data_IF_806170276549
#
_entry.id   IF_806170276549
#
_cell.length_a   1.000
_cell.length_b   1.000
_cell.length_c   1.000
_cell.angle_alpha   90.00
_cell.angle_beta   90.00
_cell.angle_gamma   90.00
#
_symmetry.space_group_name_H-M   'P 1'
#
loop_
_entity.id
_entity.type
_entity.pdbx_description
1 polymer ?
#
# COMPACT_ATOMS: atom_id res chain seq x y z
N UNK A 1 -5.19 27.89 -12.78
CA UNK A 1 -3.96 27.45 -12.04
C UNK A 1 -4.09 26.82 -10.72
N UNK A 2 -3.11 25.52 -10.86
CA UNK A 2 -3.05 24.59 -9.71
C UNK A 2 -2.41 25.64 -8.14
N UNK A 3 -2.99 25.82 -7.55
CA UNK A 3 -2.07 25.93 -6.03
C UNK A 3 -0.89 26.01 -5.78
N UNK A 4 0.50 27.12 -5.19
CA UNK A 4 1.92 26.48 -5.52
C UNK A 4 2.09 25.41 -4.95
N UNK A 5 1.37 25.08 -3.49
CA UNK A 5 1.70 23.60 -2.97
C UNK A 5 1.43 22.28 -3.80
N UNK A 6 0.82 22.27 -5.00
CA UNK A 6 0.93 21.22 -5.93
C UNK A 6 2.08 21.13 -7.15
N UNK A 7 2.74 22.31 -6.46
CA UNK A 7 4.22 21.89 -7.28
C UNK A 7 5.76 21.95 -6.48
N UNK A 8 6.13 20.80 -7.14
CA UNK A 8 7.70 20.47 -6.71
C UNK A 8 8.55 20.49 -6.93
N UNK A 9 9.40 20.69 -6.73
CA UNK A 9 11.12 20.79 -7.02
C UNK A 9 11.25 19.49 -8.19
N UNK A 10 12.27 19.77 -9.49
CA UNK A 10 13.01 19.02 -9.65
C UNK A 10 14.57 18.93 -9.11
N UNK A 11 14.49 17.81 -8.44
CA UNK A 11 16.18 17.65 -7.60
C UNK A 11 17.49 16.78 -8.19
N UNK A 12 16.52 15.88 -8.96
CA UNK A 12 17.96 15.25 -9.82
C UNK A 12 17.98 15.53 -11.04
N UNK A 13 19.41 15.38 -11.71
CA UNK A 13 19.92 15.66 -13.14
C UNK A 13 19.85 14.12 -13.81
N UNK A 14 20.27 12.98 -13.23
CA UNK A 14 20.52 12.02 -13.08
C UNK A 14 19.79 10.85 -12.06
N UNK A 15 18.78 9.66 -12.24
CA UNK A 15 18.64 8.59 -11.45
C UNK A 15 19.64 8.47 -10.05
N UNK A 16 20.21 8.52 -10.73
CA UNK A 16 21.32 7.86 -9.47
C UNK A 16 22.06 9.31 -8.41
N UNK A 17 21.52 10.39 -9.26
CA UNK A 17 22.14 11.63 -7.95
C UNK A 17 21.59 11.46 -6.78
N UNK A 18 22.27 12.19 -5.82
CA UNK A 18 21.50 12.22 -4.47
C UNK A 18 21.00 13.41 -4.50
N UNK A 19 20.02 14.41 -3.48
CA UNK A 19 19.32 15.41 -3.99
C UNK A 19 20.43 16.33 -3.39
N UNK A 20 20.29 17.43 -3.78
CA UNK A 20 21.22 18.66 -3.53
C UNK A 20 20.31 19.38 -2.73
N UNK A 21 20.71 20.06 -1.27
CA UNK A 21 20.27 20.68 -0.45
C UNK A 21 20.81 22.12 -0.55
N UNK A 22 19.98 23.19 -1.63
CA UNK A 22 20.22 24.28 -1.34
C UNK A 22 19.01 24.97 -2.72
N UNK A 23 18.24 26.46 -2.61
CA UNK A 23 17.52 26.96 -3.30
C UNK A 23 18.18 27.47 -4.77
N UNK A 24 19.22 27.58 -5.01
CA UNK A 24 19.97 27.83 -5.91
C UNK A 24 20.40 26.53 -6.94
N UNK A 25 21.02 25.21 -6.39
CA UNK A 25 21.18 24.04 -6.57
C UNK A 25 19.97 23.10 -7.43
N UNK A 26 18.95 23.70 -6.69
CA UNK A 26 17.38 22.91 -7.27
C UNK A 26 17.38 23.75 -8.75
N UNK A 27 17.64 25.12 -8.45
CA UNK A 27 16.66 25.27 -10.09
C UNK A 27 17.75 25.44 -10.98
N UNK A 28 19.70 25.37 -10.99
CA UNK A 28 20.20 24.78 -12.26
C UNK A 28 19.66 22.82 -12.04
N UNK A 29 19.81 22.66 -10.95
CA UNK A 29 19.62 21.23 -11.06
C UNK A 29 18.38 20.92 -11.95
N UNK A 30 17.00 21.89 -12.07
CA UNK A 30 16.02 21.56 -12.62
C UNK A 30 16.29 21.89 -14.28
N UNK A 31 17.08 23.21 -14.39
CA UNK A 31 17.74 23.44 -15.75
C UNK A 31 18.75 22.50 -16.45
N UNK A 32 19.03 21.54 -15.72
CA UNK A 32 20.03 20.60 -16.01
C UNK A 32 19.39 19.60 -16.60
N UNK A 33 18.31 19.30 -15.40
CA UNK A 33 17.64 17.93 -15.72
C UNK A 33 16.24 18.33 -16.38
N UNK A 34 14.87 18.33 -15.88
CA UNK A 34 14.17 18.89 -16.60
C UNK A 34 13.86 19.55 -17.77
N UNK A 35 15.06 20.43 -17.98
CA UNK A 35 15.11 21.17 -19.08
C UNK A 35 15.92 20.89 -20.55
N UNK A 36 16.76 19.27 -19.98
CA UNK A 36 16.85 19.00 -21.35
C UNK A 36 16.70 18.20 -21.97
N UNK A 37 17.48 19.30 -23.15
CA UNK A 37 16.47 19.20 -24.58
C UNK A 37 15.76 17.76 -24.77
N UNK A 38 16.23 16.21 -25.03
CA UNK A 38 16.03 15.34 -24.91
C UNK A 38 14.63 14.52 -24.02
N UNK A 39 14.89 15.70 -22.58
CA UNK A 39 14.05 15.11 -21.54
C UNK A 39 12.91 15.84 -21.02
N UNK A 40 13.07 16.90 -21.80
CA UNK A 40 11.72 17.62 -21.66
C UNK A 40 11.28 17.81 -23.25
N UNK A 41 11.26 17.21 -24.22
CA UNK A 41 10.71 16.42 -25.00
C UNK A 41 10.17 15.12 -24.79
N UNK A 42 10.50 14.19 -24.37
CA UNK A 42 10.22 13.16 -23.75
C UNK A 42 8.87 13.72 -22.27
N UNK A 43 9.12 14.36 -21.71
CA UNK A 43 8.07 14.68 -20.59
C UNK A 43 6.46 15.28 -21.59
N UNK A 44 7.09 16.20 -22.52
CA UNK A 44 5.99 16.72 -23.06
C UNK A 44 5.12 16.06 -23.75
N UNK A 45 5.79 14.30 -24.09
CA UNK A 45 5.14 13.91 -25.16
C UNK A 45 4.50 12.64 -24.07
N UNK A 46 5.13 12.37 -23.21
CA UNK A 46 4.64 11.25 -22.30
C UNK A 46 4.28 11.06 -20.83
N UNK A 47 4.80 12.03 -20.49
CA UNK A 47 4.59 12.38 -18.57
C UNK A 47 3.58 13.86 -18.18
N UNK A 48 2.51 14.41 -19.28
CA UNK A 48 1.88 15.06 -19.28
C UNK A 48 0.28 14.38 -19.37
N UNK A 49 -0.22 14.52 -18.23
CA UNK A 49 -1.60 13.14 -18.40
C UNK A 49 -2.47 14.45 -18.03
N UNK A 50 -3.53 14.36 -19.27
CA UNK A 50 -5.00 15.12 -19.03
C UNK A 50 -6.51 14.05 -18.53
N UNK A 51 -6.56 13.84 -17.65
CA UNK A 51 -8.15 13.40 -17.34
C UNK A 51 -8.89 13.67 -18.46
N UNK A 52 -9.82 12.44 -18.77
CA UNK A 52 -10.71 12.17 -19.59
C UNK A 52 -11.96 13.23 -19.56
N UNK A 53 -12.13 13.13 -18.10
CA UNK A 53 -13.53 13.69 -17.31
C UNK A 53 -13.64 15.45 -17.43
N UNK A 54 -14.83 15.88 -18.13
CA UNK A 54 -14.44 16.99 -17.97
C UNK A 54 -14.77 17.99 -17.23
N UNK A 55 -15.13 17.39 -16.36
CA UNK A 55 -14.52 18.44 -14.48
C UNK A 55 -13.50 18.73 -14.09
N UNK A 56 -11.85 18.29 -14.91
CA UNK A 56 -11.06 18.20 -13.88
C UNK A 56 -10.15 19.06 -14.99
N UNK A 57 -10.16 19.94 -15.26
CA UNK A 57 -8.80 20.66 -16.15
C UNK A 57 -7.39 20.47 -15.75
N UNK A 58 -7.67 19.92 -14.71
CA UNK A 58 -6.20 19.44 -14.27
C UNK A 58 -5.08 19.30 -15.30
N UNK A 59 -3.91 19.29 -15.41
CA UNK A 59 -2.76 19.01 -16.37
C UNK A 59 -1.97 18.40 -15.43
N UNK A 60 -1.78 17.41 -15.49
CA UNK A 60 -0.48 16.97 -14.47
C UNK A 60 0.39 15.84 -14.82
N UNK A 61 1.71 16.87 -14.44
CA UNK A 61 3.38 17.05 -15.08
C UNK A 61 3.54 15.66 -14.16
N UNK A 62 4.50 14.57 -14.25
CA UNK A 62 5.19 13.70 -13.81
C UNK A 62 5.84 14.36 -13.11
N UNK A 63 6.48 14.09 -11.59
CA UNK A 63 7.40 14.34 -10.79
C UNK A 63 8.62 13.60 -11.34
N UNK A 64 9.90 14.52 -10.52
CA UNK A 64 11.51 13.46 -11.26
C UNK A 64 11.41 12.24 -10.81
N UNK A 65 10.65 11.68 -9.65
CA UNK A 65 11.12 10.32 -9.44
C UNK A 65 9.86 9.57 -10.35
N UNK A 66 9.19 10.07 -10.32
CA UNK A 66 8.08 9.45 -11.52
C UNK A 66 8.94 9.40 -12.97
N UNK A 67 9.22 10.29 -13.38
CA UNK A 67 10.05 10.19 -14.27
C UNK A 67 11.00 9.04 -14.65
N UNK A 68 12.11 8.84 -13.68
CA UNK A 68 13.01 8.04 -13.53
C UNK A 68 12.68 6.84 -13.55
N UNK A 69 11.72 6.54 -12.48
CA UNK A 69 11.50 5.20 -12.34
C UNK A 69 10.09 4.50 -13.40
N UNK A 70 10.07 5.23 -13.98
CA UNK A 70 8.97 4.94 -15.57
C UNK A 70 9.82 4.98 -16.31
N UNK A 71 11.10 5.50 -16.58
CA UNK A 71 12.07 5.49 -17.77
C UNK A 71 12.84 4.15 -17.75
N UNK A 72 13.11 4.06 -16.21
CA UNK A 72 13.98 2.59 -15.74
C UNK A 72 13.17 1.58 -15.95
N UNK A 73 11.54 1.43 -15.32
CA UNK A 73 11.15 0.19 -15.40
C UNK A 73 10.61 -0.13 -17.11
N UNK A 74 10.75 1.15 -17.54
CA UNK A 74 10.45 0.37 -19.41
C UNK A 74 11.46 0.43 -20.08
N UNK A 75 12.52 0.52 -19.55
CA UNK A 75 13.96 0.17 -20.07
C UNK A 75 13.80 -1.43 -19.99
N UNK A 76 13.89 -1.93 -18.15
CA UNK A 76 14.10 -3.23 -17.73
C UNK A 76 13.15 -3.76 -18.34
N UNK A 77 11.69 -3.58 -18.75
CA UNK A 77 10.69 -4.68 -19.35
C UNK A 77 11.44 -4.90 -20.85
N UNK A 78 11.82 -3.58 -21.80
CA UNK A 78 11.97 -4.08 -22.64
C UNK A 78 12.98 -5.24 -22.86
N UNK A 79 14.38 -5.27 -21.64
CA UNK A 79 15.00 -6.15 -21.72
C UNK A 79 14.74 -7.68 -21.19
N UNK A 80 13.94 -7.62 -20.32
CA UNK A 80 13.42 -8.69 -19.53
C UNK A 80 11.59 -9.53 -19.73
N UNK A 81 11.61 -8.93 -21.08
CA UNK A 81 10.22 -8.94 -21.86
C UNK A 81 10.12 -11.24 -22.07
N UNK A 82 9.32 -11.30 -21.98
CA UNK A 82 9.08 -12.95 -22.67
C UNK A 82 9.06 -12.62 -24.39
N UNK A 83 9.08 -11.92 -24.94
CA UNK A 83 9.08 -11.48 -26.41
C UNK A 83 10.51 -11.90 -26.94
N UNK A 84 11.31 -11.11 -25.62
CA UNK A 84 12.85 -11.78 -25.89
C UNK A 84 13.42 -12.99 -26.02
N UNK A 85 14.01 -13.85 -26.80
CA UNK A 85 14.44 -15.60 -26.25
C UNK A 85 15.01 -15.14 -25.10
N UNK A 86 15.64 -14.22 -24.53
CA UNK A 86 16.84 -14.23 -23.37
C UNK A 86 15.70 -13.91 -21.86
N UNK A 87 14.68 -13.31 -22.37
CA UNK A 87 14.26 -12.50 -21.32
C UNK A 87 13.17 -13.58 -20.13
N UNK A 88 13.65 -13.29 -19.18
CA UNK A 88 13.24 -14.10 -17.67
C UNK A 88 11.93 -14.15 -17.43
N UNK A 89 10.78 -12.52 -17.84
CA UNK A 89 9.62 -12.02 -17.39
C UNK A 89 9.94 -11.29 -16.14
N UNK A 90 10.77 -10.64 -15.79
CA UNK A 90 11.42 -10.26 -14.39
C UNK A 90 11.53 -8.89 -15.20
N UNK A 91 10.39 -8.58 -14.89
CA UNK A 91 10.21 -6.84 -15.41
C UNK A 91 10.89 -5.57 -14.68
N UNK A 92 11.03 -5.90 -13.60
CA UNK A 92 11.50 -4.99 -12.28
C UNK A 92 10.75 -4.85 -10.89
N UNK A 93 11.32 -4.53 -10.31
CA UNK A 93 10.76 -3.95 -8.85
C UNK A 93 11.23 -2.41 -8.54
N UNK A 94 9.87 -1.22 -8.49
CA UNK A 94 9.70 0.08 -7.60
C UNK A 94 9.79 -0.02 -6.84
N UNK A 95 10.82 0.53 -5.89
CA UNK A 95 10.68 1.14 -4.11
C UNK A 95 10.00 2.22 -3.84
N UNK A 96 9.14 2.29 -3.70
CA UNK A 96 8.25 4.02 -3.62
C UNK A 96 7.88 4.30 -2.30
N UNK A 97 8.35 5.25 -1.82
CA UNK A 97 7.62 5.63 -0.22
C UNK A 97 5.99 5.82 -0.66
N UNK A 98 5.16 5.46 0.34
CA UNK A 98 3.82 5.81 0.44
C UNK A 98 3.54 7.41 -0.13
N UNK A 99 3.08 7.48 -0.73
CA UNK A 99 2.85 9.10 -1.00
C UNK A 99 3.51 9.59 -1.95
N UNK A 100 4.32 8.90 -2.82
CA UNK A 100 4.91 9.18 -3.92
C UNK A 100 4.53 9.29 -5.01
N UNK A 101 3.24 9.01 -5.18
CA UNK A 101 2.55 9.09 -6.52
C UNK A 101 2.66 8.14 -7.58
N UNK A 102 2.49 6.74 -6.68
CA UNK A 102 3.05 5.53 -7.50
C UNK A 102 1.91 4.99 -8.67
N UNK A 103 0.40 5.42 -8.64
CA UNK A 103 -0.19 5.48 -9.46
C UNK A 103 0.21 5.91 -10.63
N UNK A 104 0.72 7.15 -10.82
CA UNK A 104 0.76 8.18 -11.33
C UNK A 104 2.27 7.41 -11.97
N UNK A 105 2.77 7.15 -11.74
CA UNK A 105 3.69 5.97 -12.33
C UNK A 105 3.53 5.06 -12.92
N UNK A 106 2.78 4.44 -12.53
CA UNK A 106 2.06 2.92 -13.50
C UNK A 106 1.39 3.51 -13.85
N UNK A 107 0.71 4.75 -14.61
CA UNK A 107 -0.23 5.28 -15.25
C UNK A 107 1.12 5.98 -17.05
N UNK A 108 1.81 6.55 -16.18
CA UNK A 108 3.23 6.81 -17.30
C UNK A 108 3.56 5.50 -17.82
N UNK A 109 3.59 4.54 -17.08
CA UNK A 109 4.58 3.07 -17.82
C UNK A 109 3.61 2.58 -18.70
N UNK A 110 1.93 2.70 -18.15
CA UNK A 110 1.43 1.74 -19.10
C UNK A 110 1.26 2.75 -20.40
N UNK A 111 1.24 4.15 -20.23
CA UNK A 111 1.53 4.95 -21.55
C UNK A 111 2.55 4.11 -22.66
N UNK A 112 3.70 4.52 -22.19
CA UNK A 112 4.75 4.39 -22.64
C UNK A 112 4.84 2.73 -23.51
N UNK A 113 4.32 1.82 -22.66
CA UNK A 113 4.31 0.22 -22.82
C UNK A 113 3.45 0.32 -23.81
N UNK A 114 2.51 0.74 -23.55
CA UNK A 114 1.11 0.37 -25.22
C UNK A 114 1.83 0.96 -26.65
N UNK A 115 2.45 1.87 -26.08
CA UNK A 115 3.53 2.90 -27.74
C UNK A 115 4.12 2.02 -28.35
N UNK A 116 4.70 1.25 -27.38
CA UNK A 116 5.86 0.70 -27.75
C UNK A 116 5.72 -0.49 -28.85
N UNK A 117 6.38 -0.05 -29.90
CA UNK A 117 6.52 -1.33 -31.13
C UNK A 117 7.24 -2.14 -30.85
N UNK A 118 8.22 -2.11 -29.99
CA UNK A 118 8.84 -3.58 -29.44
C UNK A 118 8.07 -4.39 -28.48
N UNK A 119 7.10 -4.11 -27.98
CA UNK A 119 6.28 -4.79 -27.15
C UNK A 119 5.06 -5.48 -27.72
N UNK A 120 4.85 -5.57 -28.69
CA UNK A 120 3.83 -5.92 -30.30
C UNK A 120 2.22 -5.81 -29.86
N UNK A 121 1.94 -4.68 -29.03
CA UNK A 121 0.75 -3.67 -28.57
C UNK A 121 0.27 -4.73 -27.33
N UNK A 122 1.37 -4.56 -26.10
CA UNK A 122 1.31 -5.61 -25.26
C UNK A 122 -0.40 -5.54 -24.56
N UNK A 123 -0.74 -6.38 -24.08
CA UNK A 123 -1.77 -6.36 -23.02
C UNK A 123 -1.43 -6.36 -21.57
N UNK A 124 -1.53 -4.96 -20.51
CA UNK A 124 -1.78 -4.53 -19.47
C UNK A 124 -2.53 -5.29 -18.91
N UNK A 125 -2.49 -6.28 -17.46
CA UNK A 125 -2.79 -6.69 -16.47
C UNK A 125 -2.38 -5.96 -15.39
N UNK A 126 -3.24 -5.30 -14.47
CA UNK A 126 -3.06 -4.46 -13.30
C UNK A 126 -3.74 -5.19 -11.89
N UNK A 127 -2.72 -5.70 -10.94
CA UNK A 127 -3.27 -6.20 -10.02
C UNK A 127 -3.36 -5.33 -8.60
N UNK A 128 -3.95 -5.60 -8.01
CA UNK A 128 -4.21 -4.58 -6.74
C UNK A 128 -4.61 -5.59 -5.76
N UNK A 129 -4.22 -5.07 -4.46
CA UNK A 129 -4.24 -5.98 -2.79
C UNK A 129 -5.34 -5.84 -2.63
N UNK A 130 -6.15 -4.69 -2.28
CA UNK A 130 -7.69 -4.64 -2.00
C UNK A 130 -8.77 -3.55 -2.92
N UNK A 131 -9.67 -4.03 -2.20
CA UNK A 131 -10.88 -3.78 -3.45
C UNK A 131 -11.26 -2.01 -3.49
N UNK A 132 -10.95 -1.30 -2.04
CA UNK A 132 -10.81 -0.36 -1.80
C UNK A 132 -9.78 1.08 -2.70
N UNK A 133 -8.91 0.56 -2.70
CA UNK A 133 -7.79 0.81 -3.87
C UNK A 133 -8.07 0.26 -4.68
N UNK A 134 -8.32 -0.47 -5.49
CA UNK A 134 -8.57 -0.93 -6.81
C UNK A 134 -9.95 0.20 -7.33
N UNK A 135 -10.68 0.62 -6.27
CA UNK A 135 -11.57 1.94 -6.93
C UNK A 135 -10.70 3.02 -7.56
N UNK A 136 -9.74 3.55 -6.63
CA UNK A 136 -9.16 5.03 -6.56
C UNK A 136 -8.12 4.33 -7.82
N UNK A 137 -7.62 3.52 -8.39
CA UNK A 137 -6.52 3.31 -9.16
C UNK A 137 -7.32 2.99 -10.42
N UNK A 138 -8.45 2.34 -10.44
CA UNK A 138 -9.11 2.12 -11.16
C UNK A 138 -10.13 3.14 -11.95
N UNK A 139 -10.21 4.31 -11.17
CA UNK A 139 -10.84 5.54 -12.10
C UNK A 139 -9.77 6.37 -12.42
N UNK A 140 -8.41 6.26 -11.81
CA UNK A 140 -7.32 6.90 -12.48
C UNK A 140 -7.52 6.27 -13.74
N UNK A 141 -7.15 5.01 -14.19
CA UNK A 141 -7.02 4.20 -15.42
C UNK A 141 -8.01 4.64 -16.58
N UNK A 142 -9.55 4.49 -15.60
CA UNK A 142 -10.68 4.64 -16.57
C UNK A 142 -11.00 5.83 -17.43
N UNK A 143 -10.38 7.25 -16.20
CA UNK A 143 -9.89 8.62 -16.66
C UNK A 143 -9.16 8.73 -17.32
N UNK A 144 -7.90 7.61 -18.20
CA UNK A 144 -6.96 8.01 -19.35
C UNK A 144 -6.73 7.26 -20.15
N UNK A 145 -8.36 6.88 -20.90
CA UNK A 145 -8.09 6.35 -22.02
C UNK A 145 -7.24 6.98 -23.39
N UNK A 146 -7.42 8.16 -23.21
CA UNK A 146 -6.84 9.14 -24.56
C UNK A 146 -5.82 9.25 -24.46
N UNK A 147 -5.02 9.38 -22.86
CA UNK A 147 -3.79 9.44 -22.46
C UNK A 147 -3.07 7.83 -22.92
N UNK A 148 -3.62 6.70 -22.14
CA UNK A 148 -2.85 5.42 -22.44
C UNK A 148 -2.92 5.17 -24.10
N UNK A 149 -3.91 5.37 -24.87
CA UNK A 149 -4.01 5.49 -26.30
C UNK A 149 -4.82 4.25 -26.64
N UNK A 150 -5.52 3.72 -25.65
CA UNK A 150 -6.41 1.95 -26.00
C UNK A 150 -7.45 2.34 -24.97
N UNK A 151 -9.08 2.40 -25.81
CA UNK A 151 -10.36 2.22 -25.07
C UNK A 151 -10.79 1.41 -24.65
N UNK A 152 -9.62 -0.25 -24.61
CA UNK A 152 -10.84 -1.15 -24.08
C UNK A 152 -9.35 -1.16 -22.31
N UNK A 153 -10.27 -0.23 -21.23
CA UNK A 153 -9.47 0.12 -20.28
C UNK A 153 -10.94 -1.10 -19.08
N UNK A 154 -10.55 -2.13 -18.74
CA UNK A 154 -11.91 -2.31 -17.56
C UNK A 154 -11.19 -3.00 -16.78
N UNK A 155 -12.26 -2.58 -15.64
CA UNK A 155 -12.49 -3.37 -14.27
C UNK A 155 -12.79 -4.93 -14.27
N UNK A 156 -11.89 -5.88 -14.29
CA UNK A 156 -12.58 -7.44 -14.20
C UNK A 156 -13.56 -7.87 -12.75
N UNK A 157 -14.23 -8.33 -13.39
CA UNK A 157 -15.07 -8.72 -11.86
C UNK A 157 -14.61 -9.79 -11.35
N UNK A 158 -14.60 -11.12 -12.05
CA UNK A 158 -13.70 -12.48 -12.51
C UNK A 158 -12.94 -12.64 -13.13
N UNK A 159 -12.37 -14.12 -12.31
CA UNK A 159 -11.72 -15.02 -13.10
C UNK A 159 -11.48 -15.26 -14.33
N UNK A 160 -12.99 -15.57 -14.17
CA UNK A 160 -13.91 -16.32 -15.48
C UNK A 160 -13.74 -14.93 -16.91
N UNK A 161 -14.12 -13.83 -16.23
CA UNK A 161 -13.82 -12.58 -17.21
C UNK A 161 -12.63 -12.23 -17.43
N UNK A 162 -11.79 -12.30 -17.17
CA UNK A 162 -10.08 -12.00 -17.07
C UNK A 162 -9.81 -13.02 -18.24
N UNK A 163 -10.13 -14.10 -18.31
CA UNK A 163 -9.65 -15.38 -19.45
C UNK A 163 -10.26 -14.72 -20.84
N UNK A 164 -11.60 -14.59 -20.72
CA UNK A 164 -12.44 -14.32 -21.64
C UNK A 164 -12.02 -13.00 -22.48
N UNK A 165 -11.69 -11.96 -21.69
CA UNK A 165 -10.94 -11.09 -21.91
C UNK A 165 -9.56 -11.16 -23.03
N UNK A 166 -8.82 -12.15 -22.12
CA UNK A 166 -7.68 -12.50 -22.66
C UNK A 166 -7.92 -13.48 -24.08
N UNK A 167 -9.11 -14.37 -24.20
CA UNK A 167 -9.05 -15.12 -25.48
C UNK A 167 -9.47 -14.56 -26.55
N UNK A 168 -10.36 -13.66 -25.82
CA UNK A 168 -11.01 -12.18 -27.43
C UNK A 168 -9.66 -11.46 -28.11
N UNK A 169 -8.68 -11.46 -27.16
CA UNK A 169 -8.27 -9.92 -27.84
C UNK A 169 -6.47 -10.39 -27.49
N UNK A 170 -6.07 -10.94 -28.81
CA UNK A 170 -5.20 -10.88 -29.37
C UNK A 170 -3.57 -9.59 -28.87
N UNK A 171 -4.18 -8.43 -28.70
CA UNK A 171 -3.18 -7.53 -28.37
C UNK A 171 -3.82 -6.25 -27.64
N UNK A 172 -3.04 -5.54 -27.00
CA UNK A 172 -3.65 -4.13 -26.30
C UNK A 172 -4.94 -4.62 -25.44
N UNK A 173 -5.32 -3.65 -24.45
CA UNK A 173 -6.16 -3.65 -23.83
C UNK A 173 -5.39 -3.44 -22.53
N UNK A 174 -6.06 -2.90 -21.06
CA UNK A 174 -6.14 -2.72 -19.87
C UNK A 174 -7.20 -3.28 -18.97
N UNK A 175 -6.44 -4.83 -18.48
CA UNK A 175 -7.66 -4.99 -17.31
C UNK A 175 -6.67 -5.22 -15.99
N UNK A 176 -7.82 -4.48 -15.06
CA UNK A 176 -7.97 -3.96 -13.89
C UNK A 176 -8.55 -4.96 -12.90
N UNK A 177 -7.18 -5.44 -11.84
CA UNK A 177 -7.93 -6.97 -11.23
C UNK A 177 -7.71 -6.92 -10.03
N UNK A 178 -7.99 -7.89 -8.96
CA UNK A 178 -7.47 -8.22 -7.58
C UNK A 178 -6.75 -9.13 -7.24
N UNK A 179 -5.73 -9.42 -6.35
CA UNK A 179 -4.92 -10.65 -6.39
C UNK A 179 -5.41 -11.54 -5.66
N UNK A 180 -6.36 -11.40 -5.36
CA UNK A 180 -7.44 -12.65 -4.32
C UNK A 180 -8.43 -13.50 -5.42
N UNK A 181 -8.16 -12.82 -7.03
CA UNK A 181 -9.12 -13.69 -7.79
C UNK A 181 -7.68 -14.86 -8.26
N UNK A 182 -6.48 -14.88 -8.26
CA UNK A 182 -5.56 -16.08 -8.63
C UNK A 182 -5.23 -16.74 -7.67
N UNK A 183 -6.44 -17.85 -7.68
CA UNK A 183 -6.05 -19.10 -6.53
C UNK A 183 -6.07 -20.38 -7.39
N UNK A 184 -5.41 -21.21 -6.58
CA UNK A 184 -5.22 -22.90 -6.98
C UNK A 184 -5.57 -23.22 -8.36
N UNK A 185 -7.37 -23.01 -8.03
CA UNK A 185 -8.48 -23.09 -9.45
C UNK A 185 -8.10 -22.40 -10.45
N UNK A 186 -7.33 -21.48 -10.51
CA UNK A 186 -7.44 -20.38 -11.46
C UNK A 186 -7.37 -21.06 -13.18
N UNK A 187 -5.96 -22.05 -12.72
CA UNK A 187 -5.41 -23.06 -14.09
C UNK A 187 -4.69 -21.66 -14.84
N UNK A 188 -4.66 -22.09 -16.26
CA UNK A 188 -4.32 -21.14 -17.53
C UNK A 188 -5.00 -20.37 -17.87
N UNK A 189 -4.63 -19.10 -17.70
CA UNK A 189 -5.32 -17.84 -18.52
C UNK A 189 -5.04 -17.69 -19.80
N UNK A 190 -3.96 -17.59 -20.07
CA UNK A 190 -3.09 -17.36 -20.99
C UNK A 190 -1.40 -18.02 -21.06
N UNK A 191 -1.22 -18.32 -22.93
CA UNK A 191 0.15 -18.56 -22.85
C UNK A 191 1.18 -17.50 -23.35
N UNK A 192 -0.02 -16.40 -23.95
CA UNK A 192 0.75 -15.24 -24.54
C UNK A 192 2.03 -14.32 -23.46
N UNK A 193 2.77 -14.10 -24.67
CA UNK A 193 4.30 -13.64 -24.04
C UNK A 193 4.11 -12.05 -24.47
N UNK A 194 3.35 -11.37 -24.57
CA UNK A 194 3.24 -9.95 -24.59
C UNK A 194 1.95 -9.41 -23.95
N UNK A 195 2.19 -10.10 -22.46
CA UNK A 195 1.53 -9.99 -21.35
C UNK A 195 2.11 -9.15 -20.27
N UNK A 196 1.94 -8.11 -19.88
CA UNK A 196 3.04 -7.49 -18.73
C UNK A 196 1.70 -7.13 -17.26
N UNK A 197 1.79 -8.10 -16.72
CA UNK A 197 1.76 -7.61 -15.01
C UNK A 197 2.35 -6.56 -14.15
N UNK A 198 0.95 -5.73 -14.12
CA UNK A 198 1.73 -4.94 -12.80
C UNK A 198 1.05 -5.19 -11.34
N UNK A 199 1.71 -5.16 -10.47
CA UNK A 199 1.15 -5.23 -9.19
C UNK A 199 1.54 -4.35 -8.18
N UNK A 200 0.55 -3.36 -7.84
CA UNK A 200 0.26 -2.51 -7.00
C UNK A 200 0.58 -3.51 -5.52
N UNK A 201 1.51 -2.84 -4.71
CA UNK A 201 1.58 -3.54 -2.51
C UNK A 201 1.72 -4.59 -3.21
N UNK A 202 3.12 -5.02 -4.31
CA UNK A 202 3.63 -6.12 -4.75
C UNK A 202 4.34 -6.95 -3.56
N UNK A 203 4.55 -6.45 -2.06
CA UNK A 203 5.07 -7.12 -1.15
C UNK A 203 3.98 -8.05 -0.26
N UNK A 204 2.77 -7.76 -0.37
CA UNK A 204 1.46 -8.31 -0.14
C UNK A 204 0.52 -9.45 -0.72
N UNK A 205 1.16 -9.28 -2.03
CA UNK A 205 0.62 -10.09 -2.92
C UNK A 205 1.51 -11.70 -2.51
N UNK A 206 2.11 -11.61 -1.97
CA UNK A 206 3.55 -12.70 -1.72
C UNK A 206 3.40 -13.40 -0.71
N UNK A 207 2.57 -13.73 -0.14
CA UNK A 207 2.95 -15.11 0.59
C UNK A 207 3.46 -16.61 -0.15
N UNK A 208 5.02 -15.58 -0.76
CA UNK A 208 5.72 -17.05 -1.69
C UNK A 208 5.47 -17.45 -2.73
N UNK A 209 6.51 -17.86 -3.45
CA UNK A 209 6.50 -18.94 -4.22
C UNK A 209 6.93 -20.57 -3.19
N UNK A 210 6.95 -20.41 -2.45
CA UNK A 210 7.11 -21.24 -1.30
C UNK A 210 6.10 -22.07 -0.89
N UNK A 211 5.83 -23.34 -0.59
CA UNK A 211 4.94 -24.00 -0.18
C UNK A 211 4.71 -24.01 1.44
N UNK A 212 3.42 -23.14 1.95
CA UNK A 212 3.50 -23.05 3.08
C UNK A 212 2.57 -24.40 3.55
N UNK A 213 3.03 -24.67 4.68
CA UNK A 213 2.50 -26.36 5.19
C UNK A 213 1.40 -25.79 6.40
N UNK A 214 0.55 -26.24 6.37
CA UNK A 214 -0.45 -25.56 7.24
C UNK A 214 -1.17 -26.94 8.30
N UNK A 215 -0.94 -27.05 9.41
CA UNK A 215 -1.57 -28.15 10.07
C UNK A 215 -3.21 -27.97 10.34
N UNK A 216 -4.13 -28.76 9.58
CA UNK A 216 -5.66 -28.20 10.10
C UNK A 216 -6.10 -29.73 10.72
N UNK A 217 -6.98 -29.83 11.38
CA UNK A 217 -7.84 -30.84 12.09
C UNK A 217 -7.80 -32.18 11.12
N UNK A 218 -7.91 -31.65 9.79
CA UNK A 218 -7.96 -32.56 8.87
C UNK A 218 -6.89 -33.39 8.25
N UNK A 219 -5.86 -32.90 8.53
CA UNK A 219 -4.49 -32.97 7.89
C UNK A 219 -3.83 -32.04 7.51
N UNK A 220 -2.53 -32.30 6.67
CA UNK A 220 -1.61 -31.11 6.26
C UNK A 220 -1.95 -30.35 4.93
N UNK A 221 -2.43 -29.31 4.87
CA UNK A 221 -2.73 -28.78 3.78
C UNK A 221 -1.81 -27.89 3.31
N UNK A 222 -1.35 -27.99 1.76
CA UNK A 222 0.24 -27.02 1.51
C UNK A 222 -1.07 -26.32 0.77
N UNK A 223 -0.24 -24.84 1.07
CA UNK A 223 -0.80 -23.59 0.44
C UNK A 223 0.39 -22.86 -0.10
N UNK A 224 0.13 -22.14 -1.61
CA UNK A 224 1.16 -21.49 -2.50
C UNK A 224 0.70 -20.10 -2.55
N UNK A 225 1.41 -19.03 -2.24
CA UNK A 225 1.04 -17.84 -2.43
C UNK A 225 0.48 -17.48 -3.62
N UNK A 226 -0.25 -16.40 -3.68
CA UNK A 226 -1.05 -15.80 -4.79
C UNK A 226 0.30 -15.50 -6.33
N UNK A 227 1.37 -15.46 -5.70
CA UNK A 227 2.18 -15.01 -6.46
C UNK A 227 3.00 -16.52 -7.50
N UNK A 228 2.58 -17.44 -6.82
CA UNK A 228 2.58 -18.92 -7.51
C UNK A 228 1.40 -18.97 -8.88
N UNK A 229 0.52 -18.90 -8.27
CA UNK A 229 -1.24 -19.41 -9.04
C UNK A 229 -0.93 -18.18 -10.08
N UNK A 230 -0.81 -16.52 -9.67
CA UNK A 230 -0.48 -15.84 -10.75
C UNK A 230 0.45 -16.13 -11.85
N UNK A 231 2.13 -16.58 -11.53
CA UNK A 231 2.76 -17.22 -12.48
C UNK A 231 2.26 -18.87 -13.40
N UNK A 232 1.69 -19.23 -12.29
CA UNK A 232 0.82 -20.42 -13.20
C UNK A 232 0.00 -20.33 -14.16
N UNK A 233 -1.20 -19.34 -13.73
CA UNK A 233 -1.71 -18.56 -15.23
C UNK A 233 -1.38 -17.84 -16.15
N UNK A 234 -0.24 -17.26 -15.97
CA UNK A 234 0.16 -16.62 -17.06
C UNK A 234 1.75 -16.64 -17.57
N UNK A 235 2.31 -18.08 -17.89
CA UNK A 235 3.59 -18.49 -17.16
C UNK A 235 4.67 -17.38 -18.60
N UNK A 236 4.26 -16.87 -19.14
CA UNK A 236 4.77 -16.23 -20.49
C UNK A 236 4.59 -14.72 -20.06
N UNK A 237 3.96 -14.33 -19.35
CA UNK A 237 3.75 -13.09 -18.65
C UNK A 237 4.98 -12.63 -18.56
N UNK A 238 5.44 -10.39 -18.40
CA UNK A 238 6.24 -10.24 -17.73
C UNK A 238 5.94 -9.39 -16.35
N UNK A 239 6.36 -9.62 -15.73
CA UNK A 239 6.12 -8.95 -14.02
C UNK A 239 6.81 -8.14 -13.97
N UNK A 240 6.24 -6.67 -13.15
CA UNK A 240 6.27 -5.21 -12.62
C UNK A 240 5.93 -5.11 -11.25
N UNK A 241 6.81 -5.06 -10.20
CA UNK A 241 6.24 -4.85 -8.42
C UNK A 241 6.52 -3.30 -8.58
N UNK A 242 5.09 -2.92 -8.00
CA UNK A 242 5.51 -1.62 -6.95
C UNK A 242 4.97 -1.94 -5.82
N UNK A 243 5.78 -0.91 -4.81
CA UNK A 243 5.96 -1.47 -3.54
C UNK A 243 6.37 -0.08 -2.73
N UNK A 244 5.86 -0.05 -1.34
CA UNK A 244 6.21 0.48 -0.14
C UNK A 244 7.56 0.33 0.47
N UNK A 245 7.57 -1.75 1.06
CA UNK A 245 8.41 -2.08 1.43
C UNK A 245 8.76 -3.07 0.76
N UNK A 246 9.88 -3.55 -0.14
CA UNK A 246 10.22 -4.68 -0.49
C UNK A 246 10.69 -5.63 0.08
N UNK A 247 10.18 -7.00 -0.12
CA UNK A 247 10.58 -8.18 0.73
C UNK A 247 11.53 -8.76 -0.14
N UNK A 248 12.26 -9.67 0.27
CA UNK A 248 13.18 -10.54 -0.80
C UNK A 248 12.48 -11.19 -1.44
N UNK A 249 11.26 -11.91 -1.29
CA UNK A 249 10.54 -12.83 -2.02
C UNK A 249 9.76 -12.02 -3.16
N UNK A 250 9.33 -10.83 -2.70
CA UNK A 250 9.54 -9.83 -3.98
C UNK A 250 9.90 -9.90 -5.17
N UNK A 251 11.40 -9.79 -5.07
CA UNK A 251 12.75 -9.82 -5.95
C UNK A 251 12.90 -11.20 -6.88
N UNK A 252 12.33 -11.84 -5.88
CA UNK A 252 12.44 -13.08 -6.51
C UNK A 252 10.93 -13.27 -7.58
N UNK A 253 9.85 -12.66 -7.82
CA UNK A 253 8.87 -13.06 -8.66
C UNK A 253 8.99 -11.63 -9.62
N UNK A 254 9.38 -10.63 -8.98
CA UNK A 254 9.29 -9.54 -10.27
C UNK A 254 10.73 -9.13 -10.35
N UNK A 255 11.97 -9.27 -9.95
CA UNK A 255 13.16 -9.25 -10.30
C UNK A 255 13.29 -8.06 -9.47
N UNK A 256 14.91 -7.16 -9.34
CA UNK A 256 15.85 -6.20 -8.50
C UNK A 256 14.65 -5.31 -8.79
N UNK A 257 15.20 -4.83 -7.62
CA UNK A 257 14.75 -3.40 -7.53
C UNK A 257 15.72 -1.71 -8.74
N UNK A 258 14.61 -1.96 -9.63
CA UNK A 258 15.30 -1.20 -10.98
C UNK A 258 15.65 0.27 -10.80
N UNK A 259 14.33 0.78 -9.27
CA UNK A 259 14.39 2.53 -9.43
C UNK A 259 13.85 2.46 -7.40
N UNK A 260 14.27 3.37 -7.10
CA UNK A 260 14.05 3.52 -5.61
C UNK A 260 13.56 4.87 -5.21
N UNK A 261 12.34 5.65 -4.64
CA UNK A 261 12.46 6.85 -4.10
C UNK A 261 11.94 6.53 -2.36
N UNK A 262 12.74 6.72 -1.58
CA UNK A 262 12.66 6.37 -0.05
C UNK A 262 12.73 7.37 0.20
N UNK A 263 11.85 6.56 1.97
CA UNK A 263 11.11 7.88 2.74
C UNK A 263 11.65 8.59 3.42
N UNK A 264 13.51 8.85 2.96
CA UNK A 264 14.36 9.67 3.62
C UNK A 264 14.13 10.58 2.44
N UNK A 265 14.01 10.31 1.17
CA UNK A 265 14.21 11.36 -0.47
C UNK A 265 12.52 12.36 -0.03
N UNK A 266 11.39 11.11 -0.11
CA UNK A 266 9.98 11.97 0.51
C UNK A 266 10.37 13.11 1.65
N UNK A 267 10.62 13.17 2.71
CA UNK A 267 10.92 14.08 3.82
C UNK A 267 11.46 14.90 3.24
N UNK A 268 12.96 14.87 2.52
CA UNK A 268 13.77 15.87 1.70
C UNK A 268 12.62 16.44 0.73
N UNK A 269 11.95 16.11 0.47
CA UNK A 269 10.94 16.93 -1.12
C UNK A 269 9.83 17.48 -0.15
N UNK A 270 9.67 17.18 0.93
CA UNK A 270 8.37 17.46 1.87
C UNK A 270 7.21 16.88 1.12
N UNK A 271 6.82 16.08 0.69
CA UNK A 271 6.18 14.78 -0.44
C UNK A 271 5.24 14.30 1.28
N UNK A 272 6.45 14.03 1.97
CA UNK A 272 5.60 13.19 3.28
C UNK A 272 6.15 13.79 4.88
N UNK A 273 5.80 13.47 5.67
CA UNK A 273 6.22 14.24 7.48
C UNK A 273 7.16 12.87 7.49
N UNK A 274 8.26 13.66 8.29
CA UNK A 274 9.19 12.91 8.95
C UNK A 274 8.72 12.21 10.44
N UNK A 275 8.84 10.84 10.42
CA UNK A 275 7.95 9.88 11.66
C UNK A 275 8.76 9.66 12.67
N UNK A 276 8.62 10.39 13.95
CA UNK A 276 9.09 10.54 15.41
C UNK A 276 8.46 9.24 15.84
N UNK A 277 9.31 8.21 16.40
CA UNK A 277 9.27 6.85 16.74
C UNK A 277 9.00 7.10 18.06
N UNK A 278 8.59 6.85 19.19
CA UNK A 278 8.54 7.19 20.46
C UNK A 278 8.42 5.60 21.00
N UNK A 279 8.70 4.48 21.79
CA UNK A 279 8.74 3.34 21.87
C UNK A 279 8.62 3.16 23.25
N UNK A 280 7.00 3.31 23.89
CA UNK A 280 6.62 3.40 25.30
C UNK A 280 6.09 1.64 25.34
N UNK A 281 7.08 1.61 26.31
CA UNK A 281 6.91 -0.07 27.13
C UNK A 281 5.75 -0.46 28.20
N UNK A 282 4.66 -0.66 28.16
CA UNK A 282 3.93 -0.74 29.39
C UNK A 282 4.62 -1.72 30.34
N UNK A 283 5.50 -1.08 31.26
CA UNK A 283 5.62 -2.72 32.32
C UNK A 283 4.65 -3.43 32.84
N UNK A 284 4.53 -4.43 31.95
CA UNK A 284 3.20 -5.91 32.02
C UNK A 284 4.24 -6.29 33.40
N UNK A 285 4.08 -5.83 34.94
CA UNK A 285 4.61 -6.76 35.79
C UNK A 285 3.35 -8.43 35.91
N UNK A 286 3.45 -9.17 34.87
CA UNK A 286 2.80 -10.42 34.84
C UNK A 286 3.16 -11.01 36.42
N UNK A 287 2.01 -10.97 36.81
CA UNK A 287 1.66 -11.76 38.28
C UNK A 287 2.36 -12.83 38.59
N UNK A 288 3.54 -13.17 39.53
CA UNK A 288 4.54 -14.53 38.98
C UNK A 288 3.34 -15.74 40.16
N UNK A 289 2.48 -15.27 40.49
CA UNK A 289 0.93 -16.03 40.87
C UNK A 289 0.14 -16.50 39.86
N UNK A 290 -0.32 -15.67 38.80
CA UNK A 290 -0.68 -16.09 37.94
C UNK A 290 -0.26 -16.72 36.87
N UNK A 291 1.27 -17.05 36.88
CA UNK A 291 1.83 -17.58 35.84
C UNK A 291 2.24 -19.23 36.99
N UNK A 292 2.24 -19.38 37.79
CA UNK A 292 2.26 -20.26 38.23
C UNK A 292 1.01 -21.00 38.69
N UNK A 293 -0.19 -20.27 38.39
CA UNK A 293 -1.77 -20.89 38.65
C UNK A 293 -2.01 -21.90 36.99
N UNK A 294 -1.30 -20.92 35.85
CA UNK A 294 -1.36 -21.29 34.39
C UNK A 294 -0.37 -22.58 34.14
N UNK A 295 0.65 -22.40 35.13
CA UNK A 295 1.86 -23.81 34.97
C UNK A 295 0.80 -24.93 35.93
N UNK A 296 0.35 -25.01 37.08
CA UNK A 296 -0.27 -26.08 37.72
C UNK A 296 -1.67 -26.57 36.89
N UNK A 297 -2.02 -25.65 36.40
CA UNK A 297 -3.40 -26.13 34.61
C UNK A 297 -2.89 -26.92 34.11
N UNK A 298 -1.88 -26.32 33.65
CA UNK A 298 -1.29 -27.10 32.55
C UNK A 298 -0.72 -28.78 32.88
N UNK A 299 0.25 -28.89 34.18
CA UNK A 299 0.12 -29.92 34.96
C UNK A 299 -1.01 -30.65 35.01
N UNK A 300 -2.14 -30.44 35.59
CA UNK A 300 -3.59 -31.00 35.68
C UNK A 300 -3.96 -31.51 34.37
N UNK A 301 -4.14 -30.90 33.47
CA UNK A 301 -4.59 -30.83 31.89
C UNK A 301 -3.87 -31.99 31.31
N UNK A 302 -2.36 -32.42 31.69
CA UNK A 302 -1.48 -33.02 31.48
C UNK A 302 -1.60 -35.04 32.41
N UNK A 303 -2.21 -34.54 33.54
CA UNK A 303 -3.10 -35.65 34.62
C UNK A 303 -3.83 -36.13 34.03
N UNK A 304 -4.99 -34.93 33.45
CA UNK A 304 -6.16 -35.41 32.58
C UNK A 304 -6.28 -36.10 31.26
N UNK A 305 -4.81 -36.34 30.67
CA UNK A 305 -4.47 -36.97 29.58
C UNK A 305 -4.22 -36.20 27.86
N UNK A 306 -4.31 -34.84 28.43
CA UNK A 306 -4.18 -34.10 26.96
C UNK A 306 -2.84 -34.19 26.69
N UNK A 307 -2.67 -34.24 25.78
CA UNK A 307 -1.33 -34.69 25.06
C UNK A 307 -0.58 -33.67 24.89
N UNK A 308 0.99 -33.69 25.10
CA UNK A 308 1.62 -32.43 25.23
C UNK A 308 1.57 -31.46 23.85
N UNK A 309 0.85 -31.86 22.38
CA UNK A 309 0.37 -30.98 21.21
C UNK A 309 -0.56 -29.91 22.08
N UNK A 310 -1.17 -30.67 22.14
CA UNK A 310 -2.79 -29.58 22.48
C UNK A 310 -1.84 -28.87 23.78
N UNK A 311 -1.66 -29.46 24.98
CA UNK A 311 -0.91 -28.42 25.79
C UNK A 311 -0.01 -27.49 24.99
N UNK A 312 0.83 -27.51 24.39
CA UNK A 312 1.67 -26.65 23.14
C UNK A 312 0.33 -25.71 22.23
N UNK A 313 -0.27 -25.77 21.75
CA UNK A 313 -1.38 -25.43 20.89
C UNK A 313 -2.26 -24.47 22.15
N UNK A 314 -2.48 -25.04 23.10
CA UNK A 314 -3.31 -23.79 24.09
C UNK A 314 -2.24 -22.84 24.59
N UNK A 315 -1.20 -23.45 24.98
CA UNK A 315 -0.04 -22.90 25.61
C UNK A 315 0.24 -21.28 24.25
N UNK A 316 -0.07 -21.64 23.01
CA UNK A 316 0.08 -20.97 22.25
C UNK A 316 -0.99 -19.77 21.56
N UNK A 317 -1.80 -20.62 21.99
CA UNK A 317 -3.30 -19.62 22.30
C UNK A 317 -3.19 -18.84 22.92
N UNK A 318 -2.97 -19.21 24.73
CA UNK A 318 -2.94 -18.35 25.62
C UNK A 318 -2.01 -17.19 25.44
N UNK A 319 -0.60 -17.88 25.12
CA UNK A 319 0.13 -16.62 24.73
C UNK A 319 -0.29 -15.72 23.64
N UNK A 320 -1.04 -15.74 23.29
CA UNK A 320 -1.45 -14.88 22.15
C UNK A 320 -1.80 -13.11 22.45
N UNK A 321 -0.59 -12.27 22.32
CA UNK A 321 -1.06 -11.58 22.59
C UNK A 321 -2.14 -10.39 22.73
N UNK A 322 -2.78 -10.95 22.43
CA UNK A 322 -4.26 -10.46 22.34
C UNK A 322 -5.05 -10.41 24.14
N UNK A 323 -4.35 -12.00 24.46
CA UNK A 323 -5.07 -11.99 26.08
C UNK A 323 -4.27 -11.34 26.61
N UNK A 324 -3.04 -11.26 26.85
CA UNK A 324 -2.58 -10.01 27.67
C UNK A 324 -2.73 -8.47 27.54
N UNK A 325 -2.70 -7.94 26.35
CA UNK A 325 -3.28 -6.50 25.86
C UNK A 325 -4.61 -6.51 26.15
N UNK A 326 -5.39 -8.00 26.62
CA UNK A 326 -7.03 -7.66 26.98
C UNK A 326 -7.29 -7.12 27.99
N UNK A 327 -6.17 -7.53 28.99
CA UNK A 327 -6.29 -7.47 30.47
C UNK A 327 -6.79 -6.10 30.87
N UNK A 328 -7.94 -5.96 31.38
CA UNK A 328 -8.40 -4.69 31.99
C UNK A 328 -6.98 -3.52 32.61
N UNK A 329 -6.49 -4.20 33.55
CA UNK A 329 -5.82 -3.40 34.10
C UNK A 329 -4.85 -2.79 33.72
N UNK A 330 -4.21 -3.32 32.17
CA UNK A 330 -3.17 -2.83 31.58
C UNK A 330 -3.89 -2.12 30.25
N UNK A 331 -4.82 -2.11 29.59
CA UNK A 331 -5.74 -1.11 29.38
C UNK A 331 -5.87 0.94 29.63
N UNK A 332 -6.66 -0.06 31.16
CA UNK A 332 -6.74 1.26 32.22
C UNK A 332 -5.47 2.12 32.45
N UNK A 333 -4.07 1.27 31.88
CA UNK A 333 -2.73 2.40 32.27
C UNK A 333 -2.30 2.95 30.52
N UNK A 334 -2.33 2.15 29.67
CA UNK A 334 -2.80 2.45 28.20
C UNK A 334 -3.27 3.46 28.22
N UNK A 335 -5.16 3.74 28.50
CA UNK A 335 -5.31 4.69 28.37
C UNK A 335 -5.45 6.36 29.46
N UNK A 336 -4.63 5.62 30.56
CA UNK A 336 -4.34 6.87 30.90
C UNK A 336 -3.03 7.71 30.34
N UNK A 337 -2.17 6.64 29.75
CA UNK A 337 -0.86 7.10 29.13
C UNK A 337 -1.07 7.50 28.18
N UNK A 338 -2.37 7.17 27.13
CA UNK A 338 -2.40 7.77 25.83
C UNK A 338 -3.15 9.08 26.18
N UNK A 339 -3.94 9.19 27.18
CA UNK A 339 -4.70 10.46 27.08
C UNK A 339 -3.74 12.15 27.88
N UNK A 340 -2.83 11.48 28.99
CA UNK A 340 -2.19 11.91 29.15
C UNK A 340 -0.91 12.77 28.10
N UNK A 341 -0.09 11.82 27.55
CA UNK A 341 -0.08 12.15 26.20
C UNK A 341 -0.23 13.03 25.43
N UNK A 342 -1.63 12.86 25.24
CA UNK A 342 -2.57 13.69 24.23
C UNK A 342 -2.87 15.04 24.30
N UNK A 343 -3.31 15.49 25.88
CA UNK A 343 -3.24 16.42 26.29
C UNK A 343 -2.22 17.12 26.56
N UNK A 344 -0.99 16.51 27.00
CA UNK A 344 0.44 17.26 27.05
C UNK A 344 0.83 17.90 25.28
N UNK A 345 0.64 17.09 24.20
CA UNK A 345 1.26 17.64 23.29
C UNK A 345 0.01 18.52 22.45
N UNK A 346 -0.99 18.69 22.95
CA UNK A 346 -2.14 20.02 22.76
C UNK A 346 -1.82 21.40 24.07
N UNK A 347 -1.25 20.73 24.41
CA UNK A 347 -0.99 21.96 26.06
C UNK A 347 0.36 22.97 25.36
N UNK A 348 1.39 21.90 24.62
CA UNK A 348 2.60 22.40 24.00
C UNK A 348 2.32 23.18 22.94
N UNK A 349 1.35 23.58 22.47
CA UNK A 349 0.84 24.41 21.64
C UNK A 349 1.32 24.26 19.93
N UNK A 350 1.14 22.84 19.43
CA UNK A 350 1.45 22.54 17.99
C UNK A 350 0.49 23.76 17.10
N UNK A 351 0.74 24.32 16.73
CA UNK A 351 0.08 25.24 15.61
C UNK A 351 -1.03 24.84 15.08
N UNK A 352 -0.83 23.34 14.81
CA UNK A 352 -1.70 22.35 14.34
C UNK A 352 -2.77 21.80 15.40
N UNK A 353 -3.89 21.65 15.51
CA UNK A 353 -4.42 20.67 16.57
C UNK A 353 -4.69 19.41 16.27
N UNK A 354 -3.65 18.32 16.18
CA UNK A 354 -2.88 17.04 15.87
C UNK A 354 -4.10 15.89 15.66
N UNK A 355 -5.01 15.55 14.99
CA UNK A 355 -5.29 13.89 15.05
C UNK A 355 -4.97 13.31 15.61
N UNK A 356 -5.70 12.29 16.78
CA UNK A 356 -4.46 10.75 17.21
C UNK A 356 -5.38 10.19 16.30
N UNK A 357 -4.70 8.86 16.00
CA UNK A 357 -5.36 7.88 15.43
C UNK A 357 -4.68 5.88 16.30
N UNK A 358 -5.60 6.01 16.82
CA UNK A 358 -5.15 4.85 17.62
C UNK A 358 -5.32 3.12 17.26
N UNK A 359 -4.41 2.45 17.04
CA UNK A 359 -4.83 1.12 16.12
C UNK A 359 -4.61 0.51 16.97
N UNK A 360 -5.49 -1.12 17.25
CA UNK A 360 -5.29 -1.73 18.14
C UNK A 360 -5.51 -3.22 17.29
N UNK A 361 -4.86 -4.41 18.12
CA UNK A 361 -4.86 -5.55 17.30
C UNK A 361 -5.92 -6.64 17.12
N UNK A 362 -6.85 -6.33 17.79
CA UNK A 362 -8.20 -6.90 17.92
C UNK A 362 -9.44 -5.76 18.24
N UNK A 363 -10.66 -6.59 17.88
CA UNK A 363 -12.29 -4.87 17.72
C UNK A 363 -12.19 -5.24 19.51
N UNK A 364 -12.08 -6.13 20.15
CA UNK A 364 -11.93 -6.38 21.38
C UNK A 364 -11.35 -5.12 21.87
N UNK A 365 -10.17 -5.65 21.94
CA UNK A 365 -8.69 -4.90 22.60
C UNK A 365 -9.44 -3.19 21.96
N UNK A 366 -9.61 -2.85 20.98
CA UNK A 366 -10.60 -1.52 20.59
C UNK A 366 -11.53 -1.14 21.31
N UNK A 367 -12.28 -1.98 21.08
CA UNK A 367 -13.76 -2.01 22.08
C UNK A 367 -13.44 -1.10 23.93
N UNK A 368 -12.59 -2.10 24.38
CA UNK A 368 -11.95 -2.20 26.09
C UNK A 368 -11.29 -0.56 26.11
N UNK A 369 -10.53 -0.36 25.04
CA UNK A 369 -9.80 0.70 25.39
C UNK A 369 -10.73 1.71 25.11
N UNK A 370 -11.71 1.69 24.11
CA UNK A 370 -11.96 3.04 24.15
C UNK A 370 -13.02 3.53 25.35
N UNK A 371 -13.69 2.01 25.77
CA UNK A 371 -14.64 2.50 27.17
C UNK A 371 -13.22 2.68 28.37
N UNK A 372 -12.46 2.31 28.44
CA UNK A 372 -11.25 2.72 29.61
C UNK A 372 -10.87 4.25 29.49
N UNK A 373 -10.84 5.10 27.82
CA UNK A 373 -10.10 6.11 27.80
C UNK A 373 -11.91 6.88 27.92
N UNK A 374 -13.30 6.76 27.80
CA UNK A 374 -14.36 7.58 27.66
C UNK A 374 -14.55 7.57 29.63
N UNK A 375 -14.38 5.98 29.95
CA UNK A 375 -14.24 6.41 31.36
C UNK A 375 -13.43 6.88 32.17
N UNK A 376 -12.05 7.47 31.69
CA UNK A 376 -11.42 8.61 32.20
C UNK A 376 -11.66 9.97 31.80
N UNK A 377 -12.12 10.26 30.28
CA UNK A 377 -13.08 11.43 29.99
C UNK A 377 -14.04 11.15 29.23
N UNK A 378 -15.07 11.67 29.94
CA UNK A 378 -16.45 11.48 29.37
C UNK A 378 -16.83 12.51 28.76
N UNK A 379 -16.36 13.57 28.60
CA UNK A 379 -16.77 14.54 28.20
C UNK A 379 -15.90 14.52 26.68
N UNK A 380 -15.37 13.54 26.24
CA UNK A 380 -14.71 13.23 24.86
C UNK A 380 -15.60 12.45 24.27
N UNK A 381 -16.59 11.74 24.37
CA UNK A 381 -18.04 11.22 24.03
C UNK A 381 -19.30 11.79 23.57
N UNK A 382 -19.01 13.33 23.83
CA UNK A 382 -20.08 13.74 23.98
C UNK A 382 -20.43 14.59 22.35
N UNK A 383 -21.20 14.52 21.38
CA UNK A 383 -21.08 15.14 20.39
C UNK A 383 -21.48 16.66 20.12
N UNK A 384 -20.37 17.10 20.22
CA UNK A 384 -20.18 18.35 19.85
C UNK A 384 -19.94 19.36 18.35
N UNK A 385 -20.90 19.95 18.04
CA UNK A 385 -20.79 20.91 16.42
C UNK A 385 -18.78 21.62 16.42
N UNK A 386 -18.70 22.18 17.64
CA UNK A 386 -17.51 22.94 17.56
C UNK A 386 -16.52 22.79 18.83
N UNK A 387 -14.95 23.11 18.79
CA UNK A 387 -14.61 22.96 19.58
C UNK A 387 -14.40 24.28 20.96
N UNK A 388 -14.56 24.07 21.86
CA UNK A 388 -15.22 25.17 22.86
C UNK A 388 -14.10 26.38 22.64
N UNK A 389 -14.52 27.65 22.26
CA UNK A 389 -13.76 28.94 21.82
C UNK A 389 -13.82 29.11 20.41
N UNK A 390 -14.23 28.18 19.67
CA UNK A 390 -14.25 28.70 18.19
C UNK A 390 -15.95 29.53 17.65
N UNK A 391 -15.67 29.98 16.99
CA UNK A 391 -17.06 30.92 16.23
C UNK A 391 -16.71 30.56 15.18
N UNK A 392 -17.68 29.42 14.87
CA UNK A 392 -18.11 28.92 13.34
C UNK A 392 -19.26 29.95 12.60
N UNK A 393 -18.50 29.80 10.93
CA UNK A 393 -19.20 30.95 10.08
C UNK A 393 -20.18 30.36 10.00
N UNK A 394 -21.38 30.92 9.04
CA UNK A 394 -22.77 30.22 8.80
C UNK A 394 -22.54 29.35 7.52
N UNK A 395 -21.43 29.04 7.01
CA UNK A 395 -20.93 28.30 5.87
C UNK A 395 -20.46 27.14 6.56
N UNK A 396 -19.49 27.31 7.60
CA UNK A 396 -18.90 26.30 8.10
C UNK A 396 -19.98 25.63 9.24
N UNK A 397 -21.15 26.10 9.55
CA UNK A 397 -22.05 25.36 10.26
C UNK A 397 -23.08 24.59 9.57
N UNK A 398 -23.34 24.73 8.37
CA UNK A 398 -23.63 24.03 7.24
C UNK A 398 -22.91 22.64 6.47
N UNK A 399 -21.88 22.82 6.66
CA UNK A 399 -20.74 21.82 5.81
C UNK A 399 -20.18 20.82 7.41
N UNK A 400 -19.79 21.00 8.85
CA UNK A 400 -19.64 20.44 9.61
C UNK A 400 -20.67 19.23 10.30
N UNK A 401 -20.68 18.62 10.42
CA UNK A 401 -21.36 17.21 11.48
C UNK A 401 -20.66 17.23 12.57
N UNK A 402 -22.02 17.21 13.18
CA UNK A 402 -21.57 17.01 14.78
C UNK A 402 -20.87 16.02 15.08
N UNK A 403 -19.96 16.06 15.76
CA UNK A 403 -19.31 14.26 16.10
C UNK A 403 -18.36 14.54 17.30
N UNK A 404 -18.44 13.20 17.90
CA UNK A 404 -17.66 13.17 18.91
C UNK A 404 -15.96 13.38 18.73
N UNK A 405 -15.49 13.86 20.16
CA UNK A 405 -14.06 14.03 20.24
C UNK A 405 -13.28 13.03 19.77
N UNK A 406 -13.66 11.31 19.89
CA UNK A 406 -13.20 10.23 20.27
C UNK A 406 -14.17 9.61 19.91
N UNK A 407 -14.05 8.51 18.70
CA UNK A 407 -15.00 7.92 17.84
C UNK A 407 -13.71 6.80 17.51
N UNK A 408 -14.67 5.50 16.98
CA UNK A 408 -14.69 4.29 17.09
C UNK A 408 -14.81 3.72 15.57
N UNK A 409 -14.02 3.00 15.15
CA UNK A 409 -14.05 2.60 13.47
C UNK A 409 -13.58 1.28 13.38
N UNK A 410 -14.98 0.45 12.82
CA UNK A 410 -14.83 -0.92 12.99
C UNK A 410 -15.56 -1.24 12.13
N UNK A 411 -15.06 -2.47 10.91
CA UNK A 411 -15.85 -2.81 9.85
C UNK A 411 -17.10 -3.57 10.61
N UNK A 412 -18.29 -3.28 9.99
CA UNK A 412 -19.72 -4.57 10.34
C UNK A 412 -19.27 -5.63 9.35
N UNK A 413 -19.54 -6.63 10.51
CA UNK A 413 -19.50 -7.86 9.43
C UNK A 413 -21.06 -7.82 8.84
#
# INVERSE_FOLDING_TARGET
>A
FAPYEFFYGWHKVEATDSILDGAFDTMFTMMRGLFRKERLLDVLHNFIYLPDTPKDEDKIVCRYPQYFATTQLFNNILKHSRLNPDGDGKGGTYFGATGCGKSYTMLFLARQLMRSKKLSSPTIVLITDRTDLDDQLSKSFLNATKFIGDKTIVQVESREKLKEHLEKRTAGGVYLTTIQKFEESTGLLSNRANIICISDEAHRSQAGLGQKTTITEKGVKHHYGFAKYLRDSLPNATYVGFTGTPLDNTLDVFGPIVDRYTMTEAVADEITRKIVYEGRAAKIMIDSVKVKEIELFYDQCKQEGASDYQIEESKKMMTRIDVILNDPDLLAKIAQDIVEHYEKRIEEGSTVLGKAMIVCSSRSIAWNLYQAIIHLRPEWAEIKECIEGETLSEKERKEIKPMPRIAMVITRD
#
